data_IF_456258928055
#
_entry.id   IF_456258928055
#
_cell.length_a   1.000
_cell.length_b   1.000
_cell.length_c   1.000
_cell.angle_alpha   90.00
_cell.angle_beta   90.00
_cell.angle_gamma   90.00
#
_symmetry.space_group_name_H-M   'P 1'
#
loop_
_entity.id
_entity.type
_entity.pdbx_description
1 polymer ?
#
# COMPACT_ATOMS: atom_id res chain seq x y z
N UNK A 1 16.37 -5.41 27.74
CA UNK A 1 16.35 -5.78 26.90
C UNK A 1 15.22 -4.83 25.34
N UNK A 2 16.27 -5.43 24.20
CA UNK A 2 15.61 -4.21 23.12
C UNK A 2 14.91 -5.62 22.31
N UNK A 3 13.87 -5.54 22.46
CA UNK A 3 13.06 -6.33 21.43
C UNK A 3 13.13 -5.87 20.20
N UNK A 4 13.52 -7.59 19.19
CA UNK A 4 13.39 -7.17 17.52
C UNK A 4 12.04 -6.57 17.13
N UNK A 5 11.48 -6.03 16.73
CA UNK A 5 10.64 -5.33 15.72
C UNK A 5 10.44 -5.92 14.44
N UNK A 6 9.69 -6.64 13.63
CA UNK A 6 9.57 -6.49 12.22
C UNK A 6 8.06 -6.23 12.00
N UNK A 7 7.99 -5.50 10.83
CA UNK A 7 7.11 -4.78 10.18
C UNK A 7 7.05 -5.25 8.64
N UNK A 8 6.16 -4.92 7.47
CA UNK A 8 5.19 -4.99 5.94
C UNK A 8 4.45 -3.92 6.42
N UNK A 9 4.89 -3.34 5.11
CA UNK A 9 4.21 -1.88 4.88
C UNK A 9 3.38 -2.06 3.14
N UNK A 10 2.01 -1.89 2.81
CA UNK A 10 1.60 -1.32 1.36
C UNK A 10 1.50 -0.22 1.58
N UNK A 11 1.20 0.01 0.30
CA UNK A 11 0.43 1.49 -0.23
C UNK A 11 -0.53 1.55 -1.46
N UNK A 12 -1.66 2.20 -1.61
CA UNK A 12 -2.32 2.37 -2.66
C UNK A 12 -2.69 3.93 -2.68
N UNK A 13 -3.45 4.69 -3.69
CA UNK A 13 -4.36 5.64 -3.93
C UNK A 13 -5.71 5.01 -4.50
N UNK A 14 -6.17 5.64 -3.89
CA UNK A 14 -7.85 5.96 -4.66
C UNK A 14 -8.17 7.12 -5.14
N UNK A 15 -8.73 6.98 -5.73
CA UNK A 15 -9.31 8.72 -6.92
C UNK A 15 -11.19 8.99 -7.05
N UNK A 16 -11.65 7.24 -6.13
CA UNK A 16 -13.14 7.49 -5.85
C UNK A 16 -13.08 7.36 -4.91
N UNK A 17 -14.47 7.59 -3.85
CA UNK A 17 -14.96 7.17 -2.58
C UNK A 17 -15.26 5.90 -2.85
N UNK A 18 -14.55 5.23 -2.10
CA UNK A 18 -14.53 3.61 -1.21
C UNK A 18 -16.48 3.00 -1.10
N UNK A 19 -17.44 2.51 -1.49
CA UNK A 19 -18.61 2.29 -1.03
C UNK A 19 -18.55 1.62 0.42
N UNK A 20 -19.70 2.74 1.32
CA UNK A 20 -19.75 2.70 2.60
C UNK A 20 -19.92 0.65 2.60
N UNK A 21 -20.55 0.30 1.85
CA UNK A 21 -20.67 -1.48 1.96
C UNK A 21 -19.00 -1.91 1.96
N UNK A 22 -18.49 -1.83 1.27
CA UNK A 22 -16.99 -1.78 1.27
C UNK A 22 -16.22 -1.83 2.75
N UNK A 23 -16.20 -0.11 3.30
CA UNK A 23 -15.48 -0.09 4.12
C UNK A 23 -16.22 -0.91 5.47
N UNK A 24 -17.57 -1.40 5.64
CA UNK A 24 -18.27 -2.05 6.51
C UNK A 24 -17.49 -3.70 6.46
N UNK A 25 -17.28 -3.95 5.19
CA UNK A 25 -16.76 -5.65 4.85
C UNK A 25 -15.42 -4.88 5.41
N UNK A 26 -14.10 -4.38 4.88
CA UNK A 26 -13.00 -4.00 5.37
C UNK A 26 -12.99 -3.95 7.10
N UNK A 27 -13.56 -3.10 7.58
CA UNK A 27 -13.90 -3.25 9.04
C UNK A 27 -14.57 -4.37 9.71
N UNK A 28 -15.02 -5.83 9.02
CA UNK A 28 -15.51 -6.82 9.59
C UNK A 28 -14.05 -7.92 9.82
N UNK A 29 -13.00 -7.51 8.54
CA UNK A 29 -11.49 -7.98 8.23
C UNK A 29 -10.98 -7.89 9.24
N UNK A 30 -10.94 -6.37 9.89
CA UNK A 30 -10.22 -5.64 10.64
C UNK A 30 -10.28 -6.25 12.34
N UNK A 31 -11.31 -7.20 12.36
CA UNK A 31 -11.42 -7.27 13.51
C UNK A 31 -10.23 -8.35 14.37
N UNK A 32 -9.09 -7.94 13.20
CA UNK A 32 -7.81 -9.29 14.37
C UNK A 32 -6.74 -8.00 14.17
N UNK A 33 -6.11 -8.14 15.63
CA UNK A 33 -5.41 -7.18 15.89
C UNK A 33 -4.19 -7.24 15.20
N UNK A 34 -4.28 -7.78 14.22
CA UNK A 34 -2.81 -8.17 13.50
C UNK A 34 -1.99 -6.96 12.79
N UNK A 35 -3.27 -6.27 12.30
CA UNK A 35 -2.42 -4.75 11.83
C UNK A 35 -3.64 -3.69 11.44
N UNK A 36 -2.39 -2.62 11.00
CA UNK A 36 -3.81 -1.11 10.59
C UNK A 36 -3.73 -1.03 9.40
N UNK A 37 -4.55 0.00 8.55
CA UNK A 37 -5.00 0.87 7.57
C UNK A 37 -5.28 2.30 7.87
N UNK A 38 -4.68 3.09 7.30
CA UNK A 38 -4.41 4.18 7.79
C UNK A 38 -4.87 5.19 6.22
N UNK A 39 -6.17 5.89 6.73
CA UNK A 39 -6.74 6.91 5.42
C UNK A 39 -5.79 8.28 5.47
N UNK A 40 -4.68 8.62 4.49
CA UNK A 40 -4.40 9.98 4.71
C UNK A 40 -5.36 10.50 3.18
N UNK A 41 -6.01 11.78 3.60
CA UNK A 41 -6.70 12.88 2.87
C UNK A 41 -5.86 13.29 2.02
N UNK A 42 -6.13 13.74 0.63
CA UNK A 42 -5.65 14.24 -0.23
C UNK A 42 -6.77 15.57 -0.61
N UNK A 43 -6.53 16.45 -1.70
CA UNK A 43 -7.00 17.69 -1.25
C UNK A 43 -6.35 18.85 -1.98
N UNK A 44 -6.54 20.06 -1.34
CA UNK A 44 -6.69 21.09 -0.92
C UNK A 44 -4.72 21.73 -1.71
N UNK A 45 -4.42 22.07 -1.10
CA UNK A 45 -2.86 21.95 -2.28
C UNK A 45 -2.67 20.80 -2.75
N UNK A 46 -2.26 19.93 -2.28
CA UNK A 46 -1.79 18.70 -3.13
C UNK A 46 -2.69 18.57 -4.52
N UNK A 47 -3.74 18.90 -4.63
CA UNK A 47 -4.57 18.91 -5.96
C UNK A 47 -4.38 20.42 -6.60
N UNK A 48 -3.37 21.22 -6.02
CA UNK A 48 -3.13 22.67 -6.86
C UNK A 48 -1.60 22.79 -7.58
N UNK A 49 -0.78 21.62 -7.65
CA UNK A 49 0.37 20.96 -7.77
C UNK A 49 0.16 19.88 -8.66
N UNK A 50 0.79 20.71 -10.10
CA UNK A 50 0.84 20.06 -10.91
C UNK A 50 1.34 18.38 -11.10
N UNK A 51 1.17 17.48 -11.49
CA UNK A 51 1.93 15.77 -11.34
C UNK A 51 2.72 15.82 -11.71
N UNK A 52 3.48 16.98 -12.75
CA UNK A 52 4.68 17.01 -13.01
C UNK A 52 5.86 17.77 -12.25
N UNK A 53 5.32 18.65 -11.63
CA UNK A 53 5.96 19.49 -11.05
C UNK A 53 7.23 18.60 -9.65
N UNK A 54 7.04 17.85 -9.68
CA UNK A 54 8.26 16.46 -8.98
C UNK A 54 7.92 15.37 -9.33
N UNK A 55 8.58 14.37 -8.80
CA UNK A 55 8.82 12.99 -9.23
C UNK A 55 7.43 12.18 -8.08
N UNK A 56 6.96 13.15 -7.48
CA UNK A 56 5.31 12.01 -7.12
C UNK A 56 4.49 13.14 -7.87
N UNK A 57 3.27 12.09 -8.33
CA UNK A 57 2.53 12.38 -9.33
C UNK A 57 1.43 12.62 -8.41
N UNK A 58 0.74 11.95 -7.62
CA UNK A 58 -0.42 11.41 -6.90
C UNK A 58 -0.56 12.92 -6.70
N UNK A 59 -1.64 13.34 -7.54
CA UNK A 59 -1.52 14.97 -6.76
C UNK A 59 -3.44 15.45 -7.22
N UNK A 60 -4.23 16.12 -8.21
CA UNK A 60 -5.62 16.35 -8.40
C UNK A 60 -6.14 15.01 -8.89
N UNK A 61 -7.57 14.98 -8.17
CA UNK A 61 -7.76 13.66 -8.19
C UNK A 61 -7.81 13.08 -6.91
N UNK A 62 -6.44 12.60 -6.55
CA UNK A 62 -6.62 11.47 -5.22
C UNK A 62 -7.12 12.00 -4.07
N UNK A 63 -8.36 11.11 -3.79
CA UNK A 63 -8.81 11.52 -2.75
C UNK A 63 -8.18 11.36 -1.31
N UNK A 64 -7.56 9.72 -1.54
CA UNK A 64 -6.70 9.66 -0.01
C UNK A 64 -5.62 8.68 -0.61
N UNK A 65 -4.86 8.88 0.13
CA UNK A 65 -3.43 7.98 0.37
C UNK A 65 -4.08 6.11 1.69
N UNK A 66 -3.90 5.29 1.05
CA UNK A 66 -4.25 4.09 1.83
C UNK A 66 -2.81 3.42 2.21
N UNK A 67 -2.28 3.49 3.60
CA UNK A 67 -1.16 2.72 4.12
C UNK A 67 -1.76 1.28 4.52
N UNK A 68 -1.26 0.31 4.12
CA UNK A 68 -1.63 -1.01 5.23
C UNK A 68 -0.05 -1.46 6.02
N UNK A 69 -0.25 -1.58 7.37
CA UNK A 69 0.59 -1.76 8.41
C UNK A 69 0.83 -2.98 8.89
N UNK A 70 1.33 -3.94 9.32
CA UNK A 70 1.36 -5.03 10.03
C UNK A 70 2.60 -5.43 11.08
N UNK A 71 2.92 -5.59 11.99
CA UNK A 71 3.92 -5.34 13.16
C UNK A 71 4.18 -6.63 14.30
N UNK A 72 4.94 -7.37 14.26
CA UNK A 72 5.44 -8.34 15.10
C UNK A 72 6.13 -8.25 15.94
N UNK A 73 6.73 -9.00 16.95
CA UNK A 73 7.61 -9.43 17.55
C UNK A 73 8.53 -10.46 17.93
N UNK A 74 7.56 -11.85 17.45
CA UNK A 74 7.81 -13.31 17.75
C UNK A 74 8.69 -13.65 16.51
N UNK A 75 8.86 -13.01 15.62
CA UNK A 75 9.80 -13.39 14.31
C UNK A 75 9.31 -13.90 13.32
N UNK A 76 9.78 -15.52 13.09
CA UNK A 76 9.37 -16.14 12.03
C UNK A 76 7.91 -17.09 12.58
N UNK A 77 7.98 -16.44 14.21
CA UNK A 77 6.41 -17.59 14.22
C UNK A 77 4.94 -17.07 14.17
N UNK A 78 5.09 -16.23 13.93
CA UNK A 78 3.75 -15.37 13.55
C UNK A 78 3.96 -14.85 11.39
N UNK A 79 5.26 -14.43 11.28
CA UNK A 79 5.54 -13.62 9.69
C UNK A 79 4.60 -14.27 9.18
N UNK A 80 4.41 -15.62 8.40
CA UNK A 80 3.26 -16.04 7.95
C UNK A 80 1.63 -15.38 8.03
N UNK A 81 1.48 -15.45 9.23
CA UNK A 81 -0.17 -14.73 9.92
C UNK A 81 -0.31 -13.29 9.12
N UNK A 82 1.04 -12.55 9.48
CA UNK A 82 0.97 -11.23 9.35
C UNK A 82 1.41 -10.99 7.79
N UNK A 83 1.91 -11.54 7.04
CA UNK A 83 2.16 -12.07 5.33
C UNK A 83 0.91 -11.76 4.58
N UNK A 84 0.00 -13.37 5.02
CA UNK A 84 -1.03 -13.53 4.82
C UNK A 84 -2.12 -12.12 4.60
N UNK A 85 -2.19 -11.62 6.59
CA UNK A 85 -3.24 -10.49 6.26
C UNK A 85 -2.89 -9.30 5.62
N UNK A 86 -1.89 -8.58 5.52
CA UNK A 86 -1.64 -7.58 4.52
C UNK A 86 -1.91 -8.10 3.18
N UNK A 87 -1.86 -9.27 2.65
CA UNK A 87 -1.83 -9.80 1.25
C UNK A 87 -3.44 -9.55 1.10
N UNK A 88 -4.09 -9.71 2.10
CA UNK A 88 -5.24 -9.96 2.08
C UNK A 88 -6.47 -8.39 2.21
N UNK A 89 -6.41 -7.85 2.95
CA UNK A 89 -6.22 -6.19 2.88
C UNK A 89 -5.97 -5.66 1.47
N UNK A 90 -5.13 -5.82 1.31
CA UNK A 90 -4.63 -5.38 -0.35
C UNK A 90 -5.37 -5.96 -0.86
N UNK A 91 -5.54 -7.05 -1.30
CA UNK A 91 -5.91 -7.71 -2.56
C UNK A 91 -7.59 -7.33 -2.61
N UNK A 92 -7.85 -7.36 -1.22
CA UNK A 92 -9.59 -6.72 -0.88
C UNK A 92 -9.66 -5.36 -1.52
N UNK A 93 -9.03 -4.61 -1.11
CA UNK A 93 -9.28 -3.27 -1.92
C UNK A 93 -8.80 -3.06 -3.32
N UNK A 94 -8.57 -3.84 -4.06
CA UNK A 94 -8.03 -3.79 -5.40
C UNK A 94 -9.22 -2.95 -6.17
N UNK A 95 -10.40 -3.50 -6.00
CA UNK A 95 -10.84 -2.81 -6.96
C UNK A 95 -11.27 -1.14 -7.03
N UNK A 96 -10.76 -0.87 -5.49
CA UNK A 96 -11.71 0.57 -5.29
C UNK A 96 -10.44 1.12 -4.47
N UNK A 97 -9.57 1.19 -5.65
CA UNK A 97 -8.21 1.72 -5.42
C UNK A 97 -7.47 2.13 -7.10
N UNK A 98 -6.77 2.71 -7.21
CA UNK A 98 -6.30 3.30 -8.87
C UNK A 98 -6.22 1.74 -9.41
N UNK A 99 -6.34 2.30 -10.59
CA UNK A 99 -5.72 1.01 -11.46
C UNK A 99 -5.65 1.40 -13.12
N UNK A 100 -4.77 0.22 -13.47
CA UNK A 100 -4.07 1.00 -14.85
C UNK A 100 -3.01 1.97 -15.19
N UNK A 101 -2.06 2.22 -14.10
CA UNK A 101 -1.66 1.04 -12.94
C UNK A 101 -2.09 1.21 -11.90
N UNK A 102 -2.54 0.33 -11.02
CA UNK A 102 -2.42 0.27 -9.54
C UNK A 102 -1.45 1.02 -8.68
N UNK A 103 -1.22 2.31 -8.34
CA UNK A 103 -0.09 3.01 -7.82
C UNK A 103 -0.14 3.18 -6.46
N UNK A 104 1.60 3.20 -6.17
CA UNK A 104 1.89 2.74 -4.61
C UNK A 104 2.96 4.05 -4.35
N UNK A 105 3.11 4.77 -3.11
CA UNK A 105 4.19 5.36 -2.62
C UNK A 105 5.58 4.66 -2.40
N UNK A 106 6.64 5.48 -3.26
CA UNK A 106 7.77 5.23 -3.65
C UNK A 106 8.45 4.98 -2.01
N UNK A 107 8.41 5.82 -0.74
CA UNK A 107 8.83 5.96 0.28
C UNK A 107 8.70 4.87 0.91
N UNK A 108 7.06 3.96 0.72
CA UNK A 108 6.83 2.52 1.42
C UNK A 108 6.98 1.47 0.12
N UNK A 109 8.51 0.89 0.08
CA UNK A 109 8.66 0.11 -0.39
C UNK A 109 8.20 -1.01 -0.25
N UNK A 110 7.94 -1.58 -1.45
CA UNK A 110 7.23 -3.22 -1.53
C UNK A 110 7.73 -3.75 -3.27
N UNK A 111 8.70 -4.76 -2.70
CA UNK A 111 9.25 -6.00 -2.95
C UNK A 111 8.65 -6.41 -3.73
N UNK A 112 7.10 -6.74 -3.38
CA UNK A 112 6.05 -7.90 -4.13
C UNK A 112 5.74 -6.73 -5.31
N UNK A 113 6.00 -5.73 -5.23
CA UNK A 113 5.65 -5.00 -6.70
C UNK A 113 6.75 -5.13 -7.58
N UNK A 114 7.93 -6.14 -7.78
CA UNK A 114 8.73 -6.50 -8.51
C UNK A 114 9.73 -6.32 -8.35
N UNK A 115 11.22 -6.36 -8.61
CA UNK A 115 12.37 -6.19 -8.44
C UNK A 115 13.28 -6.33 -9.63
N UNK A 116 14.38 -5.64 -9.60
CA UNK A 116 15.51 -5.50 -10.82
C UNK A 116 16.51 -6.67 -10.89
N UNK A 117 16.89 -7.36 -12.10
CA UNK A 117 18.03 -8.47 -11.46
C UNK A 117 19.06 -8.20 -11.30
N UNK A 118 19.47 -8.14 -9.97
CA UNK A 118 20.65 -8.02 -9.62
C UNK A 118 22.01 -8.36 -10.80
N UNK A 119 22.42 -6.68 -11.31
CA UNK A 119 23.55 -6.73 -11.97
C UNK A 119 23.45 -6.62 -13.38
N UNK A 120 21.94 -6.15 -13.33
CA UNK A 120 21.79 -6.09 -15.06
C UNK A 120 21.05 -4.18 -14.79
N UNK A 121 21.56 -3.47 -15.80
CA UNK A 121 20.44 -2.32 -16.05
C UNK A 121 19.17 -2.05 -15.53
N UNK A 122 18.86 -0.84 -14.80
CA UNK A 122 17.30 -1.30 -14.49
C UNK A 122 16.28 -1.23 -15.60
N UNK A 123 15.17 -1.82 -15.29
CA UNK A 123 14.59 -1.87 -16.51
C UNK A 123 12.71 -1.86 -15.81
N UNK A 124 11.99 -0.87 -16.34
CA UNK A 124 10.77 -1.36 -16.07
C UNK A 124 10.20 -2.50 -16.08
N UNK A 125 9.93 -2.75 -17.63
CA UNK A 125 9.60 -4.12 -18.11
C UNK A 125 10.01 -5.36 -17.22
N UNK A 126 11.01 -5.45 -16.96
CA UNK A 126 11.69 -6.56 -15.84
C UNK A 126 11.29 -6.15 -14.43
N UNK A 127 11.39 -5.40 -14.64
CA UNK A 127 10.69 -5.42 -12.54
C UNK A 127 9.28 -5.46 -12.52
N UNK A 128 8.31 -4.87 -13.94
CA UNK A 128 6.86 -5.27 -13.98
C UNK A 128 6.53 -6.63 -13.94
N UNK A 129 7.24 -7.82 -14.78
CA UNK A 129 6.91 -9.18 -14.41
C UNK A 129 6.96 -9.65 -12.59
N UNK A 130 5.67 -9.32 -12.16
CA UNK A 130 4.82 -10.19 -11.58
C UNK A 130 3.72 -10.82 -11.55
#
# INVERSE_FOLDING_TARGET
FISRTYFKMKSDFARDVIPETAIQDLWRRLKSDTGMIIFTPYGGMMSRISESATPFPHRNGTKYMIAYATIWEDGEASEATHLQWITSMYDFLKPYVSKDPRTSYANYKDFDLGINEKGRATCFKQASSW
#
